data_IF_664526678842
#
_entry.id   IF_664526678842
#
_cell.length_a   1.000
_cell.length_b   1.000
_cell.length_c   1.000
_cell.angle_alpha   90.00
_cell.angle_beta   90.00
_cell.angle_gamma   90.00
#
_symmetry.space_group_name_H-M   'P 1'
#
loop_
_entity.id
_entity.type
_entity.pdbx_description
1 polymer ?
#
# COMPACT_ATOMS: atom_id res chain seq x y z
N UNK A 1 -25.74 10.11 -18.70
CA UNK A 1 -25.37 10.74 -20.19
C UNK A 1 -26.95 10.85 -21.06
N UNK A 2 -27.74 9.93 -20.21
CA UNK A 2 -29.51 9.95 -21.46
C UNK A 2 -30.13 11.31 -21.01
N UNK A 3 -29.86 11.84 -19.44
CA UNK A 3 -30.70 13.32 -19.19
C UNK A 3 -30.20 14.16 -19.81
N UNK A 4 -28.93 14.60 -20.06
CA UNK A 4 -28.45 15.46 -20.52
C UNK A 4 -28.20 15.70 -21.97
N UNK A 5 -28.00 14.59 -22.94
CA UNK A 5 -28.66 14.50 -24.71
C UNK A 5 -30.01 15.19 -24.61
N UNK A 6 -31.00 15.37 -23.71
CA UNK A 6 -32.34 15.60 -23.88
C UNK A 6 -32.47 17.38 -23.85
N UNK A 7 -31.27 17.86 -23.35
CA UNK A 7 -31.27 19.22 -23.01
C UNK A 7 -30.15 19.91 -23.45
N UNK A 8 -29.02 19.38 -24.25
CA UNK A 8 -27.93 19.69 -24.53
C UNK A 8 -27.04 19.37 -25.72
N UNK A 9 -26.65 20.11 -26.71
CA UNK A 9 -26.46 20.06 -27.80
C UNK A 9 -25.65 18.63 -27.96
N UNK A 10 -25.02 17.70 -29.14
CA UNK A 10 -24.13 16.86 -28.89
C UNK A 10 -22.43 17.19 -28.77
N UNK A 11 -22.47 18.55 -29.19
CA UNK A 11 -20.67 19.01 -29.11
C UNK A 11 -20.85 19.29 -27.39
N UNK A 12 -21.76 20.21 -26.88
CA UNK A 12 -21.89 20.34 -25.41
C UNK A 12 -21.85 19.09 -24.41
N UNK A 13 -21.95 18.19 -25.08
CA UNK A 13 -21.94 16.72 -24.16
C UNK A 13 -20.57 16.24 -24.11
N UNK A 14 -20.31 16.22 -25.42
CA UNK A 14 -18.58 15.61 -26.00
C UNK A 14 -17.66 16.57 -25.08
N UNK A 15 -17.53 18.20 -25.33
CA UNK A 15 -16.78 19.31 -24.62
C UNK A 15 -16.86 18.83 -22.94
N UNK A 16 -17.87 18.61 -22.20
CA UNK A 16 -18.12 18.22 -20.84
C UNK A 16 -17.12 16.80 -20.58
N UNK A 17 -17.62 15.87 -21.15
CA UNK A 17 -16.97 14.96 -20.97
C UNK A 17 -15.73 14.94 -21.03
N UNK A 18 -15.19 15.77 -22.58
CA UNK A 18 -13.73 15.18 -22.48
C UNK A 18 -12.78 16.65 -21.62
N UNK A 19 -13.51 17.28 -20.88
CA UNK A 19 -13.54 18.09 -19.84
C UNK A 19 -13.13 17.11 -18.53
N UNK A 20 -14.13 16.20 -18.02
CA UNK A 20 -14.22 15.47 -17.28
C UNK A 20 -13.47 14.29 -17.13
N UNK A 21 -12.44 14.08 -18.13
CA UNK A 21 -12.21 12.56 -18.97
C UNK A 21 -10.40 13.56 -18.32
N UNK A 22 -10.41 14.52 -18.79
CA UNK A 22 -8.97 15.41 -18.76
C UNK A 22 -8.73 15.78 -17.15
N UNK A 23 -10.13 16.06 -16.45
CA UNK A 23 -9.70 16.48 -15.01
C UNK A 23 -9.77 15.01 -14.67
N UNK A 24 -10.13 13.41 -14.62
CA UNK A 24 -9.55 12.96 -14.04
C UNK A 24 -8.05 12.44 -14.29
N UNK A 25 -7.69 12.57 -15.40
CA UNK A 25 -6.19 12.25 -15.54
C UNK A 25 -5.18 13.30 -15.01
N UNK A 26 -5.89 14.52 -14.69
CA UNK A 26 -4.67 14.80 -13.61
C UNK A 26 -5.04 14.92 -12.50
N UNK A 27 -6.25 14.34 -12.26
CA UNK A 27 -6.09 13.88 -10.78
C UNK A 27 -4.88 12.78 -10.02
N UNK A 28 -4.13 13.31 -8.88
CA UNK A 28 -2.98 12.55 -9.06
C UNK A 28 -3.54 11.03 -8.13
N UNK A 29 -3.29 10.38 -8.89
CA UNK A 29 -3.32 8.81 -8.44
C UNK A 29 -2.39 7.95 -8.61
N UNK A 30 -2.10 7.14 -7.25
CA UNK A 30 -1.40 6.64 -7.10
C UNK A 30 -2.10 4.61 -6.76
N UNK A 31 -1.42 3.94 -7.68
CA UNK A 31 -1.64 1.93 -7.46
C UNK A 31 -0.15 2.08 -7.20
N UNK A 32 -0.04 1.53 -6.05
CA UNK A 32 1.57 0.51 -5.69
C UNK A 32 1.08 -1.14 -5.47
N UNK A 33 0.93 -1.56 -6.81
CA UNK A 33 0.59 -3.40 -6.82
C UNK A 33 1.76 -4.00 -5.90
N UNK A 34 1.16 -5.57 -5.72
CA UNK A 34 1.95 -6.25 -4.94
C UNK A 34 3.71 -5.99 -5.13
N UNK A 35 3.82 -5.66 -3.88
CA UNK A 35 5.57 -5.52 -3.53
C UNK A 35 5.85 -6.98 -2.70
N UNK A 36 6.35 -8.07 -3.69
CA UNK A 36 6.62 -9.53 -2.92
C UNK A 36 8.33 -9.39 -2.76
N UNK A 37 8.50 -9.72 -1.74
CA UNK A 37 10.49 -10.29 -1.68
C UNK A 37 10.28 -11.52 -1.00
N UNK A 38 10.81 -12.35 -1.44
CA UNK A 38 11.74 -13.59 -1.19
C UNK A 38 12.84 -14.25 -0.89
N UNK A 39 13.17 -14.79 0.18
CA UNK A 39 14.51 -15.17 0.15
C UNK A 39 14.50 -16.81 0.42
N UNK A 40 15.57 -17.41 -0.08
CA UNK A 40 15.60 -19.40 0.11
C UNK A 40 16.73 -19.45 0.53
N UNK A 41 17.75 -18.54 1.19
CA UNK A 41 19.01 -18.74 1.61
C UNK A 41 19.74 -19.04 3.31
N UNK A 42 20.21 -20.68 3.35
CA UNK A 42 20.06 -20.94 4.84
C UNK A 42 20.19 -20.10 5.76
N UNK A 43 21.16 -18.65 5.41
CA UNK A 43 20.37 -17.36 6.71
C UNK A 43 20.39 -16.27 5.90
N UNK A 44 19.48 -15.63 6.20
CA UNK A 44 18.30 -14.56 5.28
C UNK A 44 18.06 -12.99 5.93
N UNK A 45 18.71 -12.04 5.73
CA UNK A 45 18.14 -11.07 5.97
C UNK A 45 17.14 -10.35 5.21
N UNK A 46 16.14 -10.17 4.85
CA UNK A 46 15.41 -9.64 4.49
C UNK A 46 15.16 -8.09 5.04
N UNK A 47 15.41 -6.73 4.06
CA UNK A 47 15.03 -5.60 4.72
C UNK A 47 14.74 -4.81 3.71
N UNK A 48 13.02 -4.38 4.03
CA UNK A 48 12.63 -3.78 3.29
C UNK A 48 11.97 -1.99 3.47
N UNK A 49 13.26 -1.34 3.03
CA UNK A 49 13.33 0.43 3.54
C UNK A 49 12.55 0.93 2.52
N UNK A 50 11.48 2.06 2.91
CA UNK A 50 11.54 3.51 2.88
C UNK A 50 10.48 3.15 1.25
N UNK A 51 8.73 2.65 1.41
CA UNK A 51 7.76 2.60 1.06
C UNK A 51 7.40 4.21 1.29
N UNK A 52 7.91 5.34 0.51
CA UNK A 52 6.64 6.74 0.45
C UNK A 52 6.14 7.08 -0.22
N UNK A 53 4.61 7.00 -0.76
CA UNK A 53 3.44 7.42 -1.40
C UNK A 53 2.70 8.76 -0.87
N UNK A 54 2.48 9.53 -1.98
CA UNK A 54 2.20 11.20 -1.71
C UNK A 54 1.23 11.57 -2.96
N UNK A 55 -0.21 11.45 -2.56
CA UNK A 55 -0.52 11.39 -3.89
C UNK A 55 -2.76 11.78 -3.34
N UNK A 56 -3.67 12.12 -3.86
CA UNK A 56 -4.88 12.65 -3.38
C UNK A 56 -5.72 11.69 -3.19
N UNK A 57 -5.53 10.23 -4.36
CA UNK A 57 -6.19 8.79 -4.14
C UNK A 57 -5.04 8.15 -4.42
N UNK A 58 -4.73 7.66 -2.93
CA UNK A 58 -3.90 6.28 -3.06
C UNK A 58 -4.12 4.55 -2.76
N UNK A 59 -3.84 3.74 -3.74
CA UNK A 59 -3.86 2.12 -3.37
C UNK A 59 -2.81 1.57 -2.97
N UNK A 60 -2.26 0.71 -2.06
CA UNK A 60 -1.26 -0.09 -1.93
C UNK A 60 -2.06 -1.16 -1.60
N UNK A 61 -1.85 -2.45 -2.97
CA UNK A 61 -1.60 -3.87 -2.12
C UNK A 61 -1.09 -4.12 -1.72
N UNK A 62 -0.91 -5.74 -1.96
CA UNK A 62 -0.08 -6.26 -0.66
C UNK A 62 1.31 -5.95 -0.90
N UNK A 63 1.78 -6.08 0.84
CA UNK A 63 3.07 -6.23 1.01
C UNK A 63 3.38 -7.45 1.67
N UNK A 64 4.19 -8.24 1.01
CA UNK A 64 4.16 -9.92 0.91
C UNK A 64 6.08 -10.14 1.14
N UNK A 65 6.47 -10.39 2.20
CA UNK A 65 8.03 -10.56 2.91
C UNK A 65 8.01 -12.03 3.39
N UNK A 66 8.34 -12.56 2.56
CA UNK A 66 8.73 -14.48 3.28
C UNK A 66 10.17 -14.64 3.15
N UNK A 67 10.37 -15.49 4.27
CA UNK A 67 11.98 -16.20 4.76
C UNK A 67 11.50 -17.72 4.91
N UNK A 68 12.01 -18.63 4.43
CA UNK A 68 11.72 -20.32 3.99
C UNK A 68 13.19 -20.67 5.12
N UNK A 69 14.11 -20.07 6.35
CA UNK A 69 15.27 -20.27 6.70
C UNK A 69 15.74 -20.45 7.67
N UNK A 70 16.44 -21.09 8.15
CA UNK A 70 16.50 -21.96 9.59
C UNK A 70 17.21 -21.09 10.78
N UNK A 71 17.51 -19.58 9.95
CA UNK A 71 17.88 -18.61 10.60
C UNK A 71 17.23 -17.34 10.10
N UNK A 72 16.37 -16.51 9.78
CA UNK A 72 15.96 -14.93 9.78
C UNK A 72 15.48 -14.20 10.02
N UNK A 73 15.78 -12.73 9.37
CA UNK A 73 15.76 -11.81 10.06
C UNK A 73 14.92 -10.81 9.03
N UNK A 74 13.90 -10.55 9.42
CA UNK A 74 12.62 -9.32 8.23
C UNK A 74 12.72 -8.64 8.72
N UNK A 75 13.11 -6.79 8.15
CA UNK A 75 13.29 -5.83 9.00
C UNK A 75 12.14 -5.13 7.82
N UNK A 76 10.96 -4.72 8.32
CA UNK A 76 10.27 -3.80 7.20
C UNK A 76 9.97 -2.12 8.23
N UNK A 77 10.37 -1.15 7.45
CA UNK A 77 10.50 0.02 7.75
C UNK A 77 10.42 1.46 6.92
N UNK A 78 9.87 2.34 7.58
CA UNK A 78 9.12 3.27 6.78
C UNK A 78 8.21 3.10 5.54
N UNK A 79 6.92 2.44 6.02
CA UNK A 79 5.74 2.50 5.12
C UNK A 79 5.31 3.74 5.30
N UNK A 80 5.26 4.69 4.82
CA UNK A 80 4.73 6.38 4.60
C UNK A 80 3.62 6.76 3.72
N UNK A 81 2.45 6.47 3.95
CA UNK A 81 1.49 6.53 2.81
C UNK A 81 0.28 8.33 3.23
N UNK A 82 0.67 9.14 2.60
CA UNK A 82 0.21 10.32 2.90
C UNK A 82 -0.77 10.73 1.37
N UNK A 83 -1.88 11.07 2.05
CA UNK A 83 -3.35 11.31 1.01
C UNK A 83 -4.42 12.05 1.44
N UNK A 84 -5.75 11.76 0.52
CA UNK A 84 -6.82 11.83 1.16
C UNK A 84 -7.83 11.15 0.62
N UNK A 85 -7.85 10.16 -0.06
CA UNK A 85 -8.02 8.58 -0.18
C UNK A 85 -7.45 7.71 0.12
N UNK A 86 -7.30 6.37 1.01
CA UNK A 86 -6.27 5.73 1.23
C UNK A 86 -6.60 4.60 1.03
N UNK A 87 -6.50 3.23 0.49
CA UNK A 87 -6.50 2.29 0.82
C UNK A 87 -5.13 1.36 0.92
N UNK A 88 -4.72 0.80 1.82
CA UNK A 88 -4.03 -0.45 1.96
C UNK A 88 -4.47 -1.58 2.29
N UNK A 89 -4.26 -2.59 2.15
CA UNK A 89 -4.57 -3.97 2.19
C UNK A 89 -3.58 -4.76 2.58
N UNK A 90 -3.06 -5.82 2.17
CA UNK A 90 -2.25 -6.55 3.39
C UNK A 90 -1.19 -6.38 3.65
N UNK A 91 -0.59 -6.28 4.70
CA UNK A 91 1.03 -6.35 5.15
C UNK A 91 1.54 -8.00 5.88
N UNK A 92 1.76 -9.09 4.71
CA UNK A 92 2.35 -10.07 5.54
C UNK A 92 3.58 -9.86 5.20
N UNK A 93 4.05 -10.81 6.73
CA UNK A 93 5.42 -10.79 6.84
C UNK A 93 5.29 -12.19 7.11
N UNK A 94 6.21 -13.19 7.25
CA UNK A 94 6.45 -14.15 7.78
C UNK A 94 7.79 -15.22 7.20
N UNK A 95 7.99 -16.23 8.13
CA UNK A 95 8.96 -16.61 8.70
C UNK A 95 8.38 -18.08 9.30
N UNK A 96 9.55 -19.15 8.87
CA UNK A 96 8.39 -20.40 9.18
C UNK A 96 9.49 -21.07 10.06
N UNK A 97 10.62 -20.76 10.60
CA UNK A 97 12.13 -21.41 11.55
C UNK A 97 11.92 -20.69 12.76
N UNK A 98 12.45 -21.60 13.24
CA UNK A 98 13.12 -21.90 14.75
C UNK A 98 13.62 -20.94 15.77
N UNK A 99 14.73 -19.51 14.86
CA UNK A 99 15.19 -18.82 14.82
C UNK A 99 14.76 -17.70 13.97
N UNK A 100 13.49 -16.66 13.90
CA UNK A 100 13.56 -15.71 13.06
C UNK A 100 12.54 -14.46 14.31
N UNK A 101 13.43 -13.57 13.51
CA UNK A 101 13.23 -12.03 13.71
C UNK A 101 12.15 -11.14 12.83
N UNK A 102 10.90 -11.17 13.01
CA UNK A 102 10.62 -10.06 12.88
C UNK A 102 10.67 -8.75 13.28
N UNK A 103 10.79 -7.77 12.65
CA UNK A 103 10.85 -5.99 12.99
C UNK A 103 9.98 -5.30 11.99
N UNK A 104 8.64 -5.11 12.66
CA UNK A 104 8.22 -4.33 11.39
C UNK A 104 7.77 -2.59 12.73
N UNK A 105 8.40 -1.78 11.44
CA UNK A 105 8.53 -0.37 12.22
C UNK A 105 8.07 0.93 11.51
N UNK A 106 7.57 1.85 11.98
CA UNK A 106 7.12 3.34 11.04
C UNK A 106 6.11 3.16 10.31
N UNK A 107 5.44 2.73 10.20
CA UNK A 107 4.02 2.41 9.18
C UNK A 107 3.14 3.55 9.62
N UNK A 108 3.11 4.61 8.98
CA UNK A 108 2.26 5.66 8.90
C UNK A 108 1.60 6.06 7.83
N UNK A 109 0.07 5.84 8.22
CA UNK A 109 -0.63 6.16 7.14
C UNK A 109 -1.58 7.81 7.67
N UNK A 110 -1.25 8.41 6.90
CA UNK A 110 -2.15 9.83 6.93
C UNK A 110 -2.80 10.36 6.18
N UNK A 111 -4.55 10.56 6.18
CA UNK A 111 -5.56 11.11 5.49
C UNK A 111 -6.26 11.32 5.62
N UNK A 112 -7.59 11.87 4.60
CA UNK A 112 -8.82 12.45 5.70
C UNK A 112 -9.95 10.58 5.43
N UNK A 113 -9.89 10.29 4.59
CA UNK A 113 -10.50 8.24 4.67
C UNK A 113 -9.32 7.61 4.49
N UNK A 114 -9.67 6.94 5.44
CA UNK A 114 -8.27 5.80 5.17
C UNK A 114 -9.10 4.06 5.83
N UNK A 115 -8.54 3.51 4.90
CA UNK A 115 -8.58 2.26 4.69
C UNK A 115 -7.46 1.54 5.05
N UNK A 116 -7.29 0.93 6.28
CA UNK A 116 -6.21 -0.41 6.51
C UNK A 116 -6.84 -1.75 6.80
N UNK A 117 -6.24 -3.11 5.95
CA UNK A 117 -6.77 -3.89 6.43
C UNK A 117 -5.92 -4.97 7.08
N UNK A 118 -5.67 -5.45 7.05
CA UNK A 118 -4.79 -6.58 7.91
C UNK A 118 -2.92 -6.46 7.90
N UNK A 119 -2.68 -6.36 9.12
CA UNK A 119 -1.00 -6.29 9.13
C UNK A 119 -0.74 -7.69 9.82
N UNK A 120 -0.19 -8.61 9.13
CA UNK A 120 -0.06 -9.94 9.78
C UNK A 120 1.07 -10.55 9.72
N UNK A 121 1.78 -10.41 10.69
CA UNK A 121 3.40 -11.12 11.25
C UNK A 121 2.94 -12.30 11.53
N UNK A 122 4.10 -13.24 11.14
CA UNK A 122 4.42 -14.56 11.91
C UNK A 122 5.78 -15.26 11.72
N UNK A 123 6.26 -15.23 12.95
CA UNK A 123 7.73 -15.85 13.42
C UNK A 123 7.63 -16.55 14.39
N UNK A 124 8.47 -16.59 15.24
CA UNK A 124 9.32 -17.35 16.64
C UNK A 124 9.31 -15.89 17.31
N UNK A 125 9.96 -14.48 17.22
CA UNK A 125 10.26 -13.99 17.62
C UNK A 125 9.71 -12.09 16.69
N UNK A 126 8.78 -11.86 17.39
CA UNK A 126 8.38 -10.54 16.72
C UNK A 126 8.36 -8.97 17.62
N UNK A 127 8.74 -8.16 17.02
CA UNK A 127 8.29 -6.84 17.36
C UNK A 127 7.81 -5.77 16.11
N UNK A 128 6.57 -5.17 16.61
CA UNK A 128 5.95 -4.39 16.06
C UNK A 128 6.00 -3.10 16.84
N UNK A 129 6.43 -2.04 16.22
CA UNK A 129 6.35 -0.65 16.84
C UNK A 129 5.66 0.15 15.78
N UNK A 130 5.05 1.85 16.45
CA UNK A 130 4.90 3.08 15.72
C UNK A 130 4.05 2.33 14.57
N UNK A 131 3.21 1.45 14.23
CA UNK A 131 2.33 1.66 13.31
C UNK A 131 0.76 2.59 13.89
N UNK A 132 1.17 3.74 13.09
CA UNK A 132 0.31 4.95 12.79
C UNK A 132 -0.95 5.28 11.95
N UNK A 133 -2.13 4.51 12.20
CA UNK A 133 -2.82 5.62 11.34
C UNK A 133 -3.35 6.96 11.50
N UNK A 134 -3.77 7.78 11.04
CA UNK A 134 -4.28 9.19 11.39
C UNK A 134 -5.47 9.79 10.15
N UNK A 135 -6.37 9.47 10.53
CA UNK A 135 -7.11 10.90 9.77
C UNK A 135 -7.32 12.46 10.14
#
# INVERSE_FOLDING_TARGET
MALFSEFFSPETVQLVQSIVDYVGSVTPHIVVEDIITRSSDLASNIVVEDIITRGSNIVVEDIITRSGDLASNIVVEDIITRGNNIVVEDIITRSSDLASNIVVEDIITRGSNIVVEDIITRSTDIVVEDIITRA
#
